data_IF_886074963341
#
_entry.id   IF_886074963341
#
_cell.length_a   1.000
_cell.length_b   1.000
_cell.length_c   1.000
_cell.angle_alpha   90.00
_cell.angle_beta   90.00
_cell.angle_gamma   90.00
#
_symmetry.space_group_name_H-M   'P 1'
#
loop_
_entity.id
_entity.type
_entity.pdbx_description
1 polymer ?
#
# COMPACT_ATOMS: atom_id res chain seq x y z
N UNK A 1 17.10 -20.31 3.07
CA UNK A 1 16.95 -19.01 2.29
C UNK A 1 16.06 -18.06 3.70
N UNK A 2 15.04 -18.59 3.83
CA UNK A 2 13.79 -18.05 5.19
C UNK A 2 14.81 -17.19 6.22
N UNK A 3 15.44 -18.20 6.69
CA UNK A 3 16.60 -17.87 8.10
C UNK A 3 17.50 -17.07 7.85
N UNK A 4 18.15 -16.11 6.12
CA UNK A 4 18.94 -15.67 5.98
C UNK A 4 18.33 -14.07 5.80
N UNK A 5 16.64 -14.27 5.51
CA UNK A 5 15.82 -13.04 5.44
C UNK A 5 15.38 -12.90 6.64
N UNK A 6 15.51 -13.25 7.42
CA UNK A 6 14.46 -12.93 8.62
C UNK A 6 15.81 -12.41 9.69
N UNK A 7 17.06 -12.90 9.16
CA UNK A 7 18.24 -12.43 10.32
C UNK A 7 18.69 -11.18 9.61
N UNK A 8 18.81 -10.79 8.12
CA UNK A 8 18.62 -9.54 7.99
C UNK A 8 17.52 -8.32 8.53
N UNK A 9 16.51 -8.79 8.33
CA UNK A 9 15.26 -8.16 9.28
C UNK A 9 15.51 -8.01 10.54
N UNK A 10 16.05 -9.01 10.98
CA UNK A 10 16.80 -8.37 12.69
C UNK A 10 17.46 -7.65 12.86
N UNK A 11 18.57 -7.79 11.98
CA UNK A 11 20.12 -7.07 11.65
C UNK A 11 19.84 -5.53 11.88
N UNK A 12 18.53 -5.34 10.91
CA UNK A 12 18.10 -3.90 9.93
C UNK A 12 17.43 -3.15 11.32
N UNK A 13 16.47 -4.03 12.21
CA UNK A 13 15.72 -3.87 12.91
C UNK A 13 16.50 -3.35 14.62
N UNK A 14 17.88 -4.01 14.66
CA UNK A 14 18.76 -4.22 15.85
C UNK A 14 19.90 -2.48 15.52
N UNK A 15 19.82 -2.41 14.37
CA UNK A 15 21.18 -1.63 14.13
C UNK A 15 21.04 0.00 13.68
N UNK A 16 19.54 0.33 13.92
CA UNK A 16 18.96 1.77 13.63
C UNK A 16 18.10 1.80 14.92
N UNK A 17 18.61 2.93 15.60
CA UNK A 17 18.27 4.07 16.68
C UNK A 17 17.06 3.96 16.34
N UNK A 18 15.82 3.30 17.45
CA UNK A 18 14.49 3.42 17.13
C UNK A 18 13.31 4.53 17.17
N UNK A 19 14.33 5.46 17.48
CA UNK A 19 13.66 6.96 17.66
C UNK A 19 13.58 7.59 16.15
N UNK A 20 14.54 7.35 15.52
CA UNK A 20 14.61 7.88 13.80
C UNK A 20 13.99 7.31 12.49
N UNK A 21 13.14 6.07 13.56
CA UNK A 21 12.53 5.36 11.94
C UNK A 21 10.87 5.13 12.35
N UNK A 22 10.72 5.93 13.46
CA UNK A 22 9.01 5.62 13.43
C UNK A 22 8.61 6.87 12.55
N UNK A 23 9.07 8.33 12.28
CA UNK A 23 8.64 9.58 11.21
C UNK A 23 9.08 9.03 9.81
N UNK A 24 10.05 7.91 9.67
CA UNK A 24 10.56 7.52 8.04
C UNK A 24 9.42 6.39 7.51
N UNK A 25 8.67 5.27 8.57
CA UNK A 25 8.03 4.50 8.29
C UNK A 25 6.72 4.94 8.09
N UNK A 26 6.07 6.10 9.00
CA UNK A 26 4.84 6.56 8.98
C UNK A 26 5.12 7.55 7.83
N UNK A 27 6.04 8.39 7.33
CA UNK A 27 5.95 9.21 6.23
C UNK A 27 6.38 7.82 4.98
N UNK A 28 6.56 7.06 5.13
CA UNK A 28 7.04 6.12 4.04
C UNK A 28 5.55 5.38 3.65
N UNK A 29 5.06 5.44 4.92
CA UNK A 29 3.51 4.57 4.60
C UNK A 29 2.18 5.91 3.91
N UNK A 30 2.56 6.89 4.23
CA UNK A 30 1.73 7.86 3.96
C UNK A 30 1.88 8.14 2.21
N UNK A 31 2.91 8.37 1.96
CA UNK A 31 4.07 8.58 0.74
C UNK A 31 3.51 7.11 -0.55
N UNK A 32 3.33 6.13 0.09
CA UNK A 32 3.20 5.32 -0.86
C UNK A 32 1.57 5.06 -0.75
N UNK A 33 0.94 5.00 0.41
CA UNK A 33 -0.54 5.73 0.40
C UNK A 33 -1.24 6.37 -0.32
N UNK A 34 -0.85 7.57 -0.80
CA UNK A 34 -0.72 8.37 -1.67
C UNK A 34 -0.93 8.06 -3.12
N UNK A 35 0.49 7.92 -3.35
CA UNK A 35 1.27 6.88 -5.10
C UNK A 35 -0.04 6.51 -5.49
N UNK A 36 -0.50 5.20 -4.49
CA UNK A 36 -1.71 4.15 -4.55
C UNK A 36 -2.77 4.59 -5.14
N UNK A 37 -3.38 6.06 -3.79
CA UNK A 37 -4.81 6.17 -4.60
C UNK A 37 -4.28 7.10 -6.03
N UNK A 38 -3.45 7.57 -6.15
CA UNK A 38 -2.74 8.77 -7.62
C UNK A 38 -3.43 7.28 -8.79
N UNK A 39 -2.51 6.41 -8.60
CA UNK A 39 -2.62 5.44 -9.62
C UNK A 39 -3.89 5.11 -10.01
N UNK A 40 -4.96 4.63 -8.71
CA UNK A 40 -6.27 4.43 -8.69
C UNK A 40 -7.12 5.26 -9.70
N UNK A 41 -7.16 6.65 -9.06
CA UNK A 41 -8.14 7.85 -9.96
C UNK A 41 -7.14 7.93 -11.53
N UNK A 42 -5.97 7.70 -11.63
CA UNK A 42 -5.25 8.03 -12.72
C UNK A 42 -6.04 6.65 -13.37
N UNK A 43 -5.97 6.10 -13.19
CA UNK A 43 -6.29 4.35 -13.75
C UNK A 43 -7.50 4.69 -14.39
N UNK A 44 -9.37 4.91 -13.21
CA UNK A 44 -10.08 5.07 -13.58
C UNK A 44 -10.63 6.56 -14.63
N UNK A 45 -9.64 7.44 -14.13
CA UNK A 45 -9.80 8.49 -15.38
C UNK A 45 -9.40 8.10 -16.97
N UNK A 46 -8.86 6.90 -17.03
CA UNK A 46 -8.38 6.35 -18.91
C UNK A 46 -9.44 5.50 -18.44
N UNK A 47 -10.04 4.68 -17.86
CA UNK A 47 -10.81 4.24 -18.05
C UNK A 47 -12.02 4.18 -17.97
N UNK A 48 -12.81 5.25 -17.36
CA UNK A 48 -14.16 5.38 -16.77
C UNK A 48 -14.34 6.60 -17.17
N UNK A 49 -13.34 7.65 -17.89
CA UNK A 49 -13.12 8.72 -18.09
C UNK A 49 -13.85 9.65 -16.85
N UNK A 50 -13.50 9.06 -15.55
CA UNK A 50 -14.48 9.61 -14.44
C UNK A 50 -12.99 9.92 -13.44
N UNK A 51 -13.62 11.20 -12.51
CA UNK A 51 -12.82 11.10 -11.11
C UNK A 51 -13.94 10.04 -10.30
N UNK A 52 -12.31 9.27 -9.69
CA UNK A 52 -13.12 8.10 -8.61
C UNK A 52 -12.04 8.36 -7.57
N UNK A 53 -12.84 8.76 -6.72
CA UNK A 53 -12.61 8.28 -4.99
C UNK A 53 -12.34 6.96 -4.31
N UNK A 54 -11.39 6.37 -4.95
CA UNK A 54 -11.54 4.64 -4.48
C UNK A 54 -11.25 4.36 -3.05
N UNK A 55 -11.39 3.60 -2.24
CA UNK A 55 -11.56 3.19 -0.99
C UNK A 55 -12.25 3.77 -0.04
N UNK A 56 -12.42 3.28 0.86
CA UNK A 56 -13.46 3.42 2.30
C UNK A 56 -12.95 4.82 2.80
N UNK A 57 -11.79 5.48 2.74
CA UNK A 57 -11.31 6.58 3.41
C UNK A 57 -12.13 7.93 2.24
N UNK A 58 -11.84 8.93 3.39
CA UNK A 58 -12.51 9.96 2.60
C UNK A 58 -11.39 10.99 1.43
N UNK A 59 -9.84 10.83 2.07
CA UNK A 59 -9.01 11.35 1.88
C UNK A 59 -8.25 10.76 0.91
N UNK A 60 -6.94 11.01 0.14
CA UNK A 60 -6.65 11.08 -0.71
C UNK A 60 -5.35 10.27 -0.33
N UNK A 61 -5.83 8.75 0.13
CA UNK A 61 -4.82 7.75 0.28
C UNK A 61 -5.74 6.36 0.36
N UNK A 62 -4.83 5.40 0.04
CA UNK A 62 -5.32 3.91 0.23
C UNK A 62 -4.65 3.06 0.90
N UNK A 63 -4.52 2.86 2.19
CA UNK A 63 -4.12 2.31 3.51
C UNK A 63 -3.77 0.74 3.01
N UNK A 64 -4.42 0.19 2.11
CA UNK A 64 -4.10 -0.89 2.10
C UNK A 64 -2.32 -0.97 0.60
N UNK A 65 -2.23 0.36 0.42
CA UNK A 65 -1.08 0.50 -0.60
C UNK A 65 0.13 0.66 0.76
N UNK A 66 -0.50 1.65 1.45
CA UNK A 66 0.32 1.71 2.19
C UNK A 66 1.09 0.73 3.21
N UNK A 67 0.44 0.22 4.17
CA UNK A 67 0.86 -1.36 4.40
C UNK A 67 1.17 -2.65 3.55
N UNK A 68 0.74 -2.79 2.30
CA UNK A 68 1.42 -3.44 1.36
C UNK A 68 2.98 -3.01 1.35
N UNK A 69 2.91 -1.68 0.71
CA UNK A 69 4.25 -1.77 0.16
C UNK A 69 5.23 -1.42 1.31
N UNK A 70 4.91 -0.92 2.70
CA UNK A 70 5.97 -0.59 3.85
C UNK A 70 5.93 -2.28 4.15
N UNK A 71 4.82 -2.77 3.92
CA UNK A 71 5.75 -4.27 4.16
C UNK A 71 6.62 -5.35 3.41
N UNK A 72 5.99 -4.75 2.19
CA UNK A 72 7.25 -4.83 0.86
C UNK A 72 9.07 -4.07 1.30
N UNK A 73 8.54 -3.39 1.50
CA UNK A 73 10.06 -2.19 1.90
C UNK A 73 10.50 -2.95 3.16
N UNK A 74 10.00 -3.56 4.24
CA UNK A 74 10.48 -3.97 4.97
C UNK A 74 11.30 -5.38 4.68
N UNK A 75 10.09 -6.54 4.27
CA UNK A 75 11.11 -7.59 3.87
C UNK A 75 11.78 -7.71 2.63
N UNK A 76 12.03 -6.96 1.80
CA UNK A 76 12.99 -6.96 0.66
C UNK A 76 13.50 -5.60 0.23
N UNK A 77 13.69 -4.69 1.21
CA UNK A 77 14.44 -3.38 1.17
C UNK A 77 15.98 -3.68 0.90
N UNK A 78 16.18 -4.99 1.48
CA UNK A 78 17.61 -5.23 1.41
C UNK A 78 17.75 -6.01 -0.42
N UNK A 79 16.84 -6.25 -0.85
CA UNK A 79 17.06 -6.94 -2.50
C UNK A 79 16.76 -5.97 -3.32
N UNK A 80 17.10 -4.93 -3.32
CA UNK A 80 17.01 -3.68 -4.62
C UNK A 80 17.34 -3.87 -6.29
N UNK A 81 18.51 -4.47 -5.90
CA UNK A 81 19.65 -5.17 -6.97
C UNK A 81 18.65 -6.75 -7.59
N UNK A 82 17.36 -7.34 -7.01
CA UNK A 82 16.92 -8.43 -7.53
C UNK A 82 15.44 -8.01 -8.09
N UNK A 83 15.16 -7.29 -9.00
CA UNK A 83 13.43 -6.99 -9.57
C UNK A 83 12.70 -8.28 -9.21
N UNK A 84 13.37 -9.18 -10.40
CA UNK A 84 12.19 -10.36 -10.63
C UNK A 84 12.18 -11.45 -9.30
N UNK A 85 13.22 -11.13 -8.38
CA UNK A 85 12.52 -11.41 -6.76
C UNK A 85 11.68 -10.88 -6.43
N UNK A 86 11.89 -9.56 -6.30
CA UNK A 86 11.17 -8.70 -5.54
C UNK A 86 10.01 -9.26 -6.40
N UNK A 87 9.79 -9.04 -7.88
CA UNK A 87 8.27 -9.61 -8.31
C UNK A 87 7.64 -10.37 -7.86
N UNK A 88 8.14 -11.38 -7.85
CA UNK A 88 7.58 -13.02 -7.46
C UNK A 88 6.92 -12.84 -6.25
N UNK A 89 7.79 -12.25 -4.88
CA UNK A 89 7.35 -11.90 -3.59
C UNK A 89 6.31 -10.94 -3.36
N UNK A 90 6.33 -10.21 -3.96
CA UNK A 90 5.19 -9.40 -4.19
C UNK A 90 4.28 -9.51 -4.67
N UNK A 91 4.18 -10.66 -5.83
CA UNK A 91 3.05 -11.12 -6.85
C UNK A 91 2.01 -11.88 -5.17
N UNK A 92 2.69 -12.37 -4.33
CA UNK A 92 2.07 -13.40 -3.30
C UNK A 92 1.85 -12.74 -2.14
N UNK A 93 2.45 -11.68 -2.14
CA UNK A 93 2.42 -11.11 -0.31
C UNK A 93 0.74 -10.40 -1.00
N UNK A 94 1.24 -9.20 -2.12
CA UNK A 94 0.01 -8.68 -2.51
C UNK A 94 -1.21 -8.88 -2.23
N UNK A 95 -1.27 -10.12 -3.38
CA UNK A 95 -2.41 -11.10 -3.35
C UNK A 95 -3.16 -11.64 -1.93
N UNK A 96 -2.61 -11.87 -1.32
CA UNK A 96 -2.89 -12.63 0.25
C UNK A 96 -3.55 -10.89 0.74
N UNK A 97 -2.54 -10.26 0.50
CA UNK A 97 -3.32 -8.65 1.42
C UNK A 97 -4.99 -8.35 0.47
N UNK A 98 -4.09 -8.35 -0.60
CA UNK A 98 -5.73 -7.85 -1.46
C UNK A 98 -6.57 -8.89 -1.71
N UNK A 99 -6.74 -9.92 -1.33
CA UNK A 99 -7.83 -11.39 -0.95
C UNK A 99 -8.57 -10.74 0.72
N UNK A 100 -7.45 -10.56 1.52
CA UNK A 100 -7.81 -10.29 2.56
C UNK A 100 -8.13 -9.14 2.68
N UNK A 101 -8.24 -8.15 2.91
CA UNK A 101 -8.82 -6.71 2.39
C UNK A 101 -10.07 -6.88 1.93
N UNK A 102 -10.49 -7.60 0.61
CA UNK A 102 -11.73 -7.24 0.04
C UNK A 102 -12.49 -8.15 0.91
N UNK A 103 -11.85 -9.66 1.55
CA UNK A 103 -12.95 -10.22 2.65
C UNK A 103 -13.25 -9.39 3.74
N UNK A 104 -12.61 -8.86 4.61
CA UNK A 104 -12.81 -8.09 5.63
C UNK A 104 -13.81 -7.04 5.65
N UNK A 105 -13.69 -6.60 4.59
CA UNK A 105 -14.47 -5.02 4.13
C UNK A 105 -16.00 -5.72 3.45
N UNK A 106 -16.09 -6.69 2.71
CA UNK A 106 -17.31 -7.86 2.89
C UNK A 106 -17.97 -7.60 3.74
N UNK A 107 -17.15 -8.75 4.34
CA UNK A 107 -17.81 -8.72 6.08
C UNK A 107 -18.25 -7.88 6.55
N UNK A 108 -17.66 -6.22 6.98
CA UNK A 108 -17.79 -5.57 7.49
C UNK A 108 -18.83 -4.71 7.28
N UNK A 109 -19.00 -4.60 5.79
CA UNK A 109 -19.92 -3.69 5.35
C UNK A 109 -20.90 -4.36 3.68
N UNK A 110 -20.73 -5.25 4.05
CA UNK A 110 -21.72 -6.43 3.30
C UNK A 110 -21.89 -6.18 1.79
N UNK A 111 -20.86 -5.29 0.88
CA UNK A 111 -19.91 -5.20 -0.77
C UNK A 111 -19.13 -5.32 -0.50
N UNK A 112 -18.53 -5.79 -1.73
CA UNK A 112 -17.60 -5.77 -2.50
C UNK A 112 -16.76 -4.44 -3.03
N UNK A 113 -15.82 -3.91 -2.35
CA UNK A 113 -15.50 -2.68 -3.10
C UNK A 113 -14.24 -2.92 -4.70
N UNK A 114 -14.09 -4.01 -4.78
CA UNK A 114 -14.20 -4.29 -6.22
C UNK A 114 -14.49 -5.84 -6.49
N UNK A 115 -14.51 -6.00 -7.82
CA UNK A 115 -14.81 -7.78 -8.37
C UNK A 115 -14.63 -8.38 -9.50
N UNK A 116 -13.58 -9.47 -9.37
CA UNK A 116 -12.71 -9.65 -10.60
C UNK A 116 -13.72 -10.90 -11.32
N UNK A 117 -14.67 -11.22 -10.95
CA UNK A 117 -15.50 -12.80 -11.01
C UNK A 117 -15.63 -12.25 -12.68
N UNK A 118 -15.24 -12.42 -13.64
CA UNK A 118 -15.23 -12.46 -14.74
C UNK A 118 -13.77 -12.14 -15.02
N UNK A 119 -12.58 -12.10 -14.31
CA UNK A 119 -11.54 -12.05 -14.71
C UNK A 119 -10.41 -13.24 -14.80
N UNK A 120 -9.94 -13.36 -15.85
CA UNK A 120 -9.11 -15.12 -15.79
C UNK A 120 -8.37 -15.30 -14.21
N UNK A 121 -8.62 -16.63 -13.93
CA UNK A 121 -7.71 -16.93 -13.00
C UNK A 121 -8.06 -16.33 -11.57
N UNK A 122 -9.39 -15.36 -11.15
CA UNK A 122 -9.67 -15.41 -10.17
C UNK A 122 -10.00 -16.33 -9.13
N UNK A 123 -9.44 -16.23 -8.03
CA UNK A 123 -10.21 -16.33 -6.89
C UNK A 123 -11.01 -15.81 -5.99
N UNK A 124 -13.03 -15.96 -6.00
CA UNK A 124 -14.03 -15.60 -5.31
C UNK A 124 -14.29 -13.95 -6.12
N UNK A 125 -13.42 -13.91 -6.89
CA UNK A 125 -13.85 -12.44 -7.51
C UNK A 125 -12.74 -11.29 -6.40
N UNK A 126 -11.99 -11.93 -5.74
CA UNK A 126 -11.20 -11.10 -5.01
C UNK A 126 -9.80 -10.80 -4.90
N UNK A 127 -9.17 -11.88 -6.37
CA UNK A 127 -7.77 -11.58 -6.82
C UNK A 127 -8.01 -12.27 -8.32
N UNK A 128 -7.00 -11.78 -8.82
CA UNK A 128 -7.13 -12.70 -10.36
C UNK A 128 -5.52 -12.47 -10.71
N UNK A 129 -5.09 -12.70 -12.28
CA UNK A 129 -3.96 -13.11 -12.53
C UNK A 129 -3.43 -11.57 -13.06
N UNK A 130 -3.94 -10.39 -13.93
CA UNK A 130 -3.49 -9.48 -14.06
C UNK A 130 -3.94 -8.76 -13.10
N UNK A 131 -4.01 -8.52 -11.82
CA UNK A 131 -3.99 -8.24 -10.50
C UNK A 131 -2.97 -8.28 -9.74
N UNK A 132 -2.56 -9.35 -9.63
CA UNK A 132 -1.07 -10.25 -8.70
C UNK A 132 -0.10 -9.64 -10.05
N UNK A 133 0.20 -9.96 -10.89
CA UNK A 133 0.84 -9.46 -11.50
C UNK A 133 1.16 -8.03 -11.83
N UNK A 134 0.03 -7.14 -11.62
CA UNK A 134 0.08 -5.49 -11.83
C UNK A 134 0.97 -5.36 -10.32
N UNK A 135 0.43 -5.98 -9.60
CA UNK A 135 1.07 -6.11 -7.61
C UNK A 135 2.43 -6.15 -7.75
N UNK A 136 2.50 -7.13 -8.48
CA UNK A 136 4.05 -7.78 -8.65
C UNK A 136 5.08 -7.03 -9.54
N UNK A 137 4.35 -6.03 -10.12
CA UNK A 137 5.45 -5.01 -11.09
C UNK A 137 5.51 -3.87 -10.03
N UNK A 138 4.39 -3.74 -9.53
CA UNK A 138 4.21 -2.56 -8.66
C UNK A 138 5.16 -2.64 -7.34
N UNK A 139 5.26 -3.62 -7.12
CA UNK A 139 6.21 -3.97 -5.69
C UNK A 139 8.06 -4.06 -6.27
N UNK A 140 8.06 -4.56 -7.46
CA UNK A 140 9.49 -4.34 -8.15
C UNK A 140 9.72 -2.99 -8.00
N UNK A 141 9.53 -1.98 -8.60
CA UNK A 141 8.92 -0.52 -9.24
C UNK A 141 9.81 0.31 -7.39
N UNK A 142 8.33 -0.65 -6.39
CA UNK A 142 8.08 0.25 -5.15
C UNK A 142 9.40 0.32 -4.60
N UNK A 143 10.06 -1.32 -4.85
CA UNK A 143 11.31 -1.28 -3.75
C UNK A 143 12.72 -1.22 -4.48
N UNK A 144 12.56 -1.21 -5.81
CA UNK A 144 13.93 -1.44 -6.94
C UNK A 144 14.38 -0.04 -6.79
N UNK A 145 13.03 1.05 -7.26
CA UNK A 145 13.72 2.13 -7.74
C UNK A 145 12.85 3.73 -6.49
N UNK A 146 11.92 3.23 -6.06
CA UNK A 146 11.11 4.28 -5.47
C UNK A 146 11.99 4.42 -4.53
N UNK A 147 12.14 3.08 -3.46
CA UNK A 147 12.62 3.22 -2.08
C UNK A 147 14.01 4.28 -2.10
N UNK A 148 14.74 3.75 -2.45
CA UNK A 148 16.37 4.38 -3.06
C UNK A 148 15.86 6.21 -2.98
N UNK A 149 15.01 6.26 -4.47
CA UNK A 149 15.05 7.70 -4.21
C UNK A 149 13.87 8.78 -2.96
N UNK A 150 12.96 7.77 -2.38
CA UNK A 150 12.26 8.63 -0.62
C UNK A 150 13.24 8.43 0.24
N UNK A 151 14.87 7.28 0.41
CA UNK A 151 15.44 7.89 0.72
C UNK A 151 16.73 8.40 1.39
N UNK A 152 16.52 9.20 0.15
CA UNK A 152 17.26 10.55 -0.96
C UNK A 152 16.95 11.72 -0.42
N UNK A 153 15.55 11.50 -0.64
CA UNK A 153 14.29 12.96 -0.35
C UNK A 153 14.41 12.81 1.24
N UNK A 154 13.77 12.03 2.09
CA UNK A 154 13.73 11.31 3.15
C UNK A 154 15.24 12.17 4.19
N UNK A 155 16.06 12.08 3.51
CA UNK A 155 17.34 12.63 4.14
C UNK A 155 17.58 14.32 4.02
N UNK A 156 16.77 14.87 2.55
CA UNK A 156 17.05 16.32 2.65
C UNK A 156 16.10 16.77 3.74
N UNK A 157 14.93 16.38 4.47
CA UNK A 157 14.02 16.98 4.99
C UNK A 157 14.84 16.96 6.66
N UNK A 158 14.18 18.26 7.21
CA UNK A 158 15.10 18.36 8.43
C UNK A 158 14.03 17.30 9.32
N UNK A 159 14.74 17.12 10.61
CA UNK A 159 13.85 16.38 11.58
C UNK A 159 12.69 16.79 11.45
N UNK A 160 13.02 18.62 12.49
CA UNK A 160 11.81 19.30 12.64
C UNK A 160 10.42 19.48 11.95
N UNK A 161 10.76 19.26 10.97
CA UNK A 161 9.99 18.84 10.00
C UNK A 161 8.57 17.90 9.16
N UNK A 162 10.13 16.35 9.34
CA UNK A 162 9.70 15.56 9.63
C UNK A 162 8.51 15.03 10.35
N UNK A 163 9.04 15.46 11.28
CA UNK A 163 8.34 15.45 13.07
C UNK A 163 6.66 15.97 12.62
N UNK A 164 6.86 17.01 12.20
CA UNK A 164 5.43 18.36 12.13
C UNK A 164 4.47 17.81 10.63
N UNK A 165 5.20 16.99 10.08
CA UNK A 165 4.29 16.61 8.71
C UNK A 165 3.77 14.67 9.28
N UNK A 166 4.72 14.33 9.77
CA UNK A 166 4.22 12.84 10.32
C UNK A 166 2.89 13.29 11.61
N UNK A 167 3.13 13.82 12.40
CA UNK A 167 1.78 14.16 12.99
C UNK A 167 0.54 14.89 12.57
N UNK A 168 0.51 15.73 11.57
CA UNK A 168 0.25 16.27 10.97
C UNK A 168 -0.92 15.11 9.91
N UNK A 169 -0.07 14.43 9.48
CA UNK A 169 -0.84 12.92 8.70
C UNK A 169 -1.40 11.84 9.57
N UNK A 170 -0.86 11.69 10.21
CA UNK A 170 -1.57 11.13 11.60
C UNK A 170 -2.96 11.62 12.11
N UNK A 171 -2.21 12.74 12.35
CA UNK A 171 -4.45 13.30 13.19
C UNK A 171 -4.91 13.24 12.01
N UNK A 172 -4.73 14.17 10.40
CA UNK A 172 -5.58 13.72 9.32
C UNK A 172 -6.29 12.30 9.34
N UNK A 173 -5.45 11.39 9.21
CA UNK A 173 -5.86 9.82 9.40
C UNK A 173 -6.56 9.27 10.36
N UNK A 174 -6.15 9.53 11.57
CA UNK A 174 -6.99 9.55 12.61
C UNK A 174 -8.86 9.99 12.41
N UNK A 175 -8.66 11.26 12.10
CA UNK A 175 -10.00 11.90 11.85
C UNK A 175 -10.96 11.35 10.90
N UNK A 176 -10.34 11.07 9.82
CA UNK A 176 -10.90 10.38 8.69
C UNK A 176 -11.35 9.11 8.84
N UNK A 177 -10.49 8.10 9.49
CA UNK A 177 -10.65 6.62 10.06
C UNK A 177 -11.89 6.69 10.76
N UNK A 178 -12.05 7.56 11.91
CA UNK A 178 -13.38 8.03 12.82
C UNK A 178 -14.51 8.16 12.08
N UNK A 179 -14.33 9.08 11.49
CA UNK A 179 -15.05 9.65 10.49
C UNK A 179 -15.91 8.18 9.39
N UNK A 180 -14.68 7.40 8.90
CA UNK A 180 -15.43 6.90 7.55
C UNK A 180 -15.54 5.45 8.48
N UNK A 181 -15.30 4.90 9.61
CA UNK A 181 -16.02 4.07 10.56
C UNK A 181 -17.47 3.86 10.59
N UNK A 182 -17.84 5.11 10.37
CA UNK A 182 -19.31 5.51 10.63
C UNK A 182 -19.96 5.40 9.03
N UNK A 183 -19.40 6.43 8.65
CA UNK A 183 -19.43 6.55 7.24
C UNK A 183 -18.53 6.33 5.75
N UNK A 184 -18.35 4.99 6.00
CA UNK A 184 -17.18 5.06 4.76
C UNK A 184 -17.63 5.67 3.14
N UNK A 185 -16.61 5.94 2.67
CA UNK A 185 -16.96 6.30 0.98
C UNK A 185 -17.23 5.26 0.20
N UNK A 186 -18.40 5.24 0.09
CA UNK A 186 -19.80 4.25 -0.36
C UNK A 186 -19.73 4.68 -1.95
N UNK A 187 -19.10 5.93 -2.80
CA UNK A 187 -19.57 6.34 -3.78
C UNK A 187 -18.88 5.54 -4.96
N UNK A 188 -18.93 6.22 -6.30
CA UNK A 188 -19.13 5.62 -7.71
C UNK A 188 -17.49 4.70 -7.78
N UNK A 189 -17.36 3.95 -7.41
CA UNK A 189 -16.08 3.15 -7.35
C UNK A 189 -15.92 2.00 -6.62
N UNK A 190 -17.58 1.79 -6.33
CA UNK A 190 -17.36 0.49 -6.05
C UNK A 190 -18.34 -0.53 -6.97
N UNK A 191 -17.53 -1.75 -6.65
CA UNK A 191 -18.38 -2.99 -7.90
C UNK A 191 -20.32 -3.59 -7.20
N UNK A 192 -20.89 -2.70 -7.97
CA UNK A 192 -22.36 -3.20 -7.49
C UNK A 192 -22.56 -4.19 -7.92
N UNK A 193 -22.78 -5.36 -7.67
CA UNK A 193 -23.87 -6.23 -8.26
C UNK A 193 -25.54 -6.40 -7.86
#
# INVERSE_FOLDING_TARGET
>A
MIKKVIQGILWDMKNAELSHKFDYYVLLFFSIAHLGWLWEVLLYLFTEHAFINRGVYKGPYLPIYGVGGLLLCLLFGSMKKKPVRVFAFSTVICSILEYLTSFFLERRFGIKWWDYSGHFLNINGRICLLGAAAFGFGGAVLVCLYLPFYEKQYNKISARWRIAICLFALAVFAVDGAYCAMKPNMGEGISFR
#
